data_IF_303904789490
#
_entry.id   IF_303904789490
#
_cell.length_a   1.000
_cell.length_b   1.000
_cell.length_c   1.000
_cell.angle_alpha   90.00
_cell.angle_beta   90.00
_cell.angle_gamma   90.00
#
_symmetry.space_group_name_H-M   'P 1'
#
loop_
_entity.id
_entity.type
_entity.pdbx_description
1 polymer ?
#
# COMPACT_ATOMS: atom_id res chain seq x y z
N UNK A 1 7.46 16.61 6.23
CA UNK A 1 7.07 15.17 6.00
C UNK A 1 6.41 14.88 7.27
N UNK A 2 4.95 14.36 6.89
CA UNK A 2 4.06 14.18 7.97
C UNK A 2 4.24 12.60 8.23
N UNK A 3 5.81 12.10 9.25
CA UNK A 3 6.08 10.72 9.37
C UNK A 3 5.00 9.77 10.54
N UNK A 4 3.90 9.85 9.34
CA UNK A 4 2.93 9.11 10.55
C UNK A 4 2.93 7.75 10.43
N UNK A 5 4.20 7.26 9.71
CA UNK A 5 4.65 6.03 9.46
C UNK A 5 5.91 5.74 10.45
N UNK A 6 6.50 6.80 11.27
CA UNK A 6 7.32 6.69 12.45
C UNK A 6 6.66 6.87 13.89
N UNK A 7 5.62 6.75 13.90
CA UNK A 7 4.56 6.62 14.89
C UNK A 7 4.85 5.06 15.12
N UNK A 8 4.78 5.17 16.26
CA UNK A 8 4.59 3.24 16.88
C UNK A 8 3.17 3.17 16.70
N UNK A 9 2.10 3.97 17.21
CA UNK A 9 0.52 3.84 17.21
C UNK A 9 0.16 4.74 16.50
N UNK A 10 -1.03 4.43 16.21
CA UNK A 10 -2.00 5.31 15.57
C UNK A 10 -2.07 6.69 16.80
N UNK A 11 -2.24 7.75 16.76
CA UNK A 11 -2.58 8.73 17.60
C UNK A 11 -3.88 9.25 18.18
N UNK A 12 -4.85 8.87 16.87
CA UNK A 12 -6.46 9.14 17.51
C UNK A 12 -6.71 7.58 17.87
N UNK A 13 -6.76 6.36 17.39
CA UNK A 13 -7.20 5.33 17.70
C UNK A 13 -6.20 4.58 18.73
N UNK A 14 -5.32 5.13 18.81
CA UNK A 14 -4.09 3.84 19.73
C UNK A 14 -3.69 2.37 19.47
N UNK A 15 -4.29 2.52 17.99
CA UNK A 15 -3.98 1.03 17.56
C UNK A 15 -2.23 1.09 17.18
N UNK A 16 -1.59 -0.55 16.92
CA UNK A 16 -0.42 0.04 16.97
C UNK A 16 -0.12 0.57 15.17
N UNK A 17 0.93 0.46 15.01
CA UNK A 17 1.11 0.73 13.09
C UNK A 17 3.25 0.06 13.81
N UNK A 18 2.71 -0.94 12.48
CA UNK A 18 3.77 -1.66 11.99
C UNK A 18 4.28 -1.65 10.79
N UNK A 19 5.62 -1.14 10.48
CA UNK A 19 5.73 -1.42 9.27
C UNK A 19 7.56 -1.95 9.09
N UNK A 20 8.03 -2.02 7.95
CA UNK A 20 9.23 -3.39 7.66
C UNK A 20 10.06 -2.71 6.52
N UNK A 21 11.30 -2.73 6.79
CA UNK A 21 12.04 -2.54 5.55
C UNK A 21 11.63 -2.87 4.15
N UNK A 22 11.11 -4.44 3.68
CA UNK A 22 10.85 -4.87 3.29
C UNK A 22 9.65 -4.25 2.54
N UNK A 23 8.55 -3.52 2.87
CA UNK A 23 7.60 -2.93 2.99
C UNK A 23 7.28 -0.97 2.04
N UNK A 24 8.65 -1.15 1.87
CA UNK A 24 9.22 0.19 1.47
C UNK A 24 10.00 -0.14 -0.05
N UNK A 25 9.67 1.54 -0.35
CA UNK A 25 10.19 1.05 -1.88
C UNK A 25 10.39 2.28 -2.40
N UNK A 26 11.70 2.78 -3.27
CA UNK A 26 12.26 3.96 -3.43
C UNK A 26 12.48 3.73 -4.97
N UNK A 27 12.20 4.36 -5.97
CA UNK A 27 12.22 4.45 -7.21
C UNK A 27 13.94 4.70 -7.63
N UNK A 28 14.76 4.13 -8.45
CA UNK A 28 15.99 4.19 -9.00
C UNK A 28 16.00 5.50 -9.15
N UNK A 29 15.36 6.46 -9.97
CA UNK A 29 15.42 7.80 -10.25
C UNK A 29 14.94 8.86 -9.20
N UNK A 30 14.81 8.40 -7.65
CA UNK A 30 13.96 9.05 -6.81
C UNK A 30 12.77 9.58 -7.05
N UNK A 31 12.16 9.10 -7.97
CA UNK A 31 11.09 10.16 -8.66
C UNK A 31 9.14 9.75 -7.61
N UNK A 32 9.46 8.57 -7.07
CA UNK A 32 8.68 7.95 -5.93
C UNK A 32 8.97 7.25 -5.00
N UNK A 33 8.84 7.41 -3.71
CA UNK A 33 8.55 6.32 -2.69
C UNK A 33 7.22 5.50 -2.70
N UNK A 34 7.17 4.92 -1.34
CA UNK A 34 5.89 4.18 -1.41
C UNK A 34 6.32 3.08 -0.12
N UNK A 35 5.59 3.56 0.43
CA UNK A 35 5.64 2.77 2.01
C UNK A 35 4.18 2.29 2.67
N UNK A 36 4.29 1.17 3.19
CA UNK A 36 3.17 0.14 3.75
C UNK A 36 3.36 0.22 5.11
N UNK A 37 1.79 0.18 5.54
CA UNK A 37 2.08 -0.16 7.51
C UNK A 37 0.78 -0.50 7.66
N UNK A 38 0.84 -1.50 8.58
CA UNK A 38 -0.27 -2.35 8.99
C UNK A 38 -0.77 -1.48 10.21
N UNK A 39 -1.62 -1.16 10.39
CA UNK A 39 -2.23 -0.72 11.56
C UNK A 39 -3.37 -1.59 12.47
N UNK A 40 -2.77 -1.85 13.78
CA UNK A 40 -4.08 -2.68 14.31
C UNK A 40 -3.67 -3.90 13.50
N UNK A 41 -5.00 -4.87 13.69
CA UNK A 41 -4.71 -6.13 13.00
C UNK A 41 -5.63 -6.38 11.92
N UNK A 42 -5.97 -5.61 11.04
CA UNK A 42 -6.70 -5.31 10.30
C UNK A 42 -6.79 -4.20 8.87
N UNK A 43 -5.88 -3.48 9.35
CA UNK A 43 -5.58 -2.38 8.21
C UNK A 43 -4.48 -2.29 7.57
N UNK A 44 -4.57 -2.43 6.42
CA UNK A 44 -3.27 -2.25 5.66
C UNK A 44 -3.22 -1.01 4.64
N UNK A 45 -2.66 -0.05 4.96
CA UNK A 45 -2.33 1.31 4.25
C UNK A 45 -1.77 1.55 3.80
N UNK A 46 -1.56 1.89 2.72
CA UNK A 46 -0.77 2.46 1.58
C UNK A 46 -0.05 4.11 1.13
N UNK A 47 0.97 4.71 1.22
CA UNK A 47 1.24 6.35 1.45
C UNK A 47 1.97 6.15 -0.10
N UNK A 48 2.02 6.45 -0.72
CA UNK A 48 2.69 7.06 -2.33
C UNK A 48 2.74 8.23 -2.12
N UNK A 49 4.39 8.37 -2.17
CA UNK A 49 4.92 10.08 -2.41
C UNK A 49 5.20 10.08 -3.89
N UNK A 50 4.82 11.40 -4.33
CA UNK A 50 5.62 11.69 -5.87
C UNK A 50 4.83 11.22 -7.23
N UNK A 51 5.49 10.56 -8.02
CA UNK A 51 5.08 10.17 -9.25
C UNK A 51 4.79 8.80 -9.14
N UNK A 52 4.38 7.81 -9.24
CA UNK A 52 3.93 6.79 -9.58
C UNK A 52 3.81 5.90 -11.19
N UNK A 53 4.76 5.37 -11.38
CA UNK A 53 5.21 5.16 -12.49
C UNK A 53 4.29 3.29 -12.13
N UNK A 54 4.43 2.87 -13.58
CA UNK A 54 4.19 0.83 -13.82
C UNK A 54 5.15 -0.03 -12.97
N UNK A 55 6.67 0.43 -13.16
CA UNK A 55 7.20 -0.26 -12.23
C UNK A 55 6.69 -0.29 -10.78
N UNK A 56 7.04 0.98 -9.69
CA UNK A 56 6.63 1.21 -8.43
C UNK A 56 5.01 0.08 -8.23
N UNK A 57 4.40 0.54 -9.07
CA UNK A 57 2.84 -0.29 -8.76
C UNK A 57 2.95 -1.60 -8.75
N UNK A 58 3.66 -2.38 -10.07
CA UNK A 58 3.78 -3.78 -10.20
C UNK A 58 4.44 -4.12 -8.63
N UNK A 59 5.80 -3.81 -8.18
CA UNK A 59 6.44 -3.80 -6.88
C UNK A 59 5.03 -3.48 -5.73
N UNK A 60 3.99 -2.64 -5.62
CA UNK A 60 3.13 -2.66 -5.13
C UNK A 60 2.29 -3.49 -4.29
N UNK A 61 2.08 -4.00 -6.06
CA UNK A 61 0.81 -5.36 -6.23
C UNK A 61 1.56 -6.71 -5.75
N UNK A 62 2.53 -6.99 -5.72
CA UNK A 62 3.65 -8.01 -5.28
C UNK A 62 3.72 -8.29 -4.04
N UNK A 63 4.21 -7.39 -3.11
CA UNK A 63 4.13 -6.54 -2.17
C UNK A 63 3.32 -6.57 -1.17
N UNK A 64 2.02 -6.14 -1.54
CA UNK A 64 0.80 -6.37 -0.75
C UNK A 64 -0.08 -7.53 -0.79
N UNK A 65 0.22 -7.96 -1.95
CA UNK A 65 -0.33 -9.56 -2.11
C UNK A 65 0.55 -10.69 -1.32
N UNK A 66 1.54 -10.54 -0.98
CA UNK A 66 2.20 -11.09 -0.31
C UNK A 66 2.09 -11.07 1.48
N UNK A 67 1.83 -9.43 1.92
CA UNK A 67 1.73 -9.09 3.04
C UNK A 67 -0.03 -9.82 3.65
N UNK A 68 -0.82 -9.50 2.32
CA UNK A 68 -1.99 -9.82 2.69
C UNK A 68 -2.11 -11.26 2.99
N UNK A 69 -1.47 -12.45 2.05
CA UNK A 69 -1.77 -14.11 2.15
C UNK A 69 -0.97 -14.35 3.63
N UNK A 70 0.15 -13.42 4.29
CA UNK A 70 0.48 -13.61 5.28
C UNK A 70 -0.02 -13.26 6.96
N UNK A 71 -1.05 -11.98 6.49
CA UNK A 71 -1.01 -11.46 7.95
C UNK A 71 -2.39 -11.60 7.80
N UNK A 72 -3.58 -11.72 7.00
CA UNK A 72 -4.63 -11.45 6.88
C UNK A 72 -5.19 -12.85 6.96
N UNK A 73 -4.85 -13.54 5.96
CA UNK A 73 -5.20 -15.12 5.43
C UNK A 73 -6.50 -15.02 4.68
N UNK A 74 -7.80 -15.84 5.45
CA UNK A 74 -9.01 -15.62 5.20
C UNK A 74 -9.72 -14.44 6.14
N UNK A 75 -9.07 -13.47 6.61
CA UNK A 75 -9.69 -12.81 7.75
C UNK A 75 -10.19 -11.53 7.21
N UNK A 76 -11.27 -10.71 7.34
CA UNK A 76 -11.50 -9.48 6.45
C UNK A 76 -10.25 -8.53 7.12
N UNK A 77 -10.22 -7.41 6.03
CA UNK A 77 -9.07 -6.89 6.06
C UNK A 77 -9.90 -5.31 5.01
N UNK A 78 -9.73 -4.29 6.08
CA UNK A 78 -9.34 -2.85 5.02
C UNK A 78 -7.94 -2.47 4.48
N UNK A 79 -8.20 -1.65 2.84
CA UNK A 79 -7.20 -1.22 1.91
C UNK A 79 -7.30 0.50 2.62
N UNK A 80 -6.65 0.96 3.30
CA UNK A 80 -6.12 2.40 3.55
C UNK A 80 -5.28 3.11 2.71
N UNK A 81 -5.76 4.06 2.03
CA UNK A 81 -5.07 4.45 0.90
C UNK A 81 -4.84 6.03 0.89
N UNK A 82 -3.80 6.72 1.52
CA UNK A 82 -3.46 8.34 1.83
C UNK A 82 -2.32 8.46 0.53
N UNK A 83 -3.67 9.22 -0.37
CA UNK A 83 -2.68 9.91 -1.31
C UNK A 83 -2.81 11.41 -1.01
N UNK A 84 -2.19 11.95 -0.18
CA UNK A 84 -2.07 13.66 0.58
C UNK A 84 -1.04 13.78 -0.03
N UNK A 85 0.12 12.95 -0.28
CA UNK A 85 1.40 13.22 -0.88
C UNK A 85 1.72 13.03 -2.38
N UNK A 86 0.82 12.21 -3.57
CA UNK A 86 0.37 11.94 -4.53
C UNK A 86 0.35 12.65 -5.06
N UNK A 87 1.55 13.01 -6.38
CA UNK A 87 1.53 14.20 -7.04
C UNK A 87 1.12 13.56 -8.35
N UNK A 88 0.90 12.42 -9.27
CA UNK A 88 0.72 12.00 -10.07
C UNK A 88 1.05 10.45 -9.90
N UNK A 89 -0.10 9.51 -10.73
CA UNK A 89 -0.09 8.04 -11.34
C UNK A 89 -0.28 8.40 -12.86
N UNK A 90 1.41 7.78 -13.43
CA UNK A 90 1.21 7.31 -14.89
C UNK A 90 -0.05 6.14 -15.24
N UNK A 91 0.19 6.51 -16.72
CA UNK A 91 -1.19 5.68 -17.57
C UNK A 91 -1.42 3.92 -16.89
N UNK A 92 0.04 3.58 -17.48
CA UNK A 92 0.24 2.51 -17.03
C UNK A 92 -0.08 1.93 -15.74
N UNK A 93 0.64 2.83 -14.71
CA UNK A 93 0.04 2.42 -13.24
C UNK A 93 -1.47 2.39 -13.04
N UNK A 94 -2.16 3.21 -13.56
CA UNK A 94 -3.32 3.52 -13.13
C UNK A 94 -3.95 2.17 -14.04
N UNK A 95 -3.59 1.92 -15.38
CA UNK A 95 -4.11 0.18 -15.61
C UNK A 95 -3.70 -0.69 -14.54
N UNK A 96 -2.58 -1.26 -14.40
CA UNK A 96 -2.27 -2.11 -13.83
C UNK A 96 -3.04 -2.17 -12.33
N UNK A 97 -3.14 -0.97 -11.28
CA UNK A 97 -4.01 -1.06 -10.34
C UNK A 97 -5.41 -1.44 -10.44
N UNK A 98 -6.51 -0.38 -11.90
CA UNK A 98 -7.70 -1.00 -11.59
C UNK A 98 -7.60 -2.36 -12.12
N UNK A 99 -6.46 -3.71 -13.09
CA UNK A 99 -6.21 -4.81 -13.33
C UNK A 99 -6.51 -5.81 -11.92
N UNK A 100 -5.75 -5.26 -11.14
CA UNK A 100 -5.52 -5.85 -9.92
C UNK A 100 -7.13 -5.85 -9.11
N UNK A 101 -7.67 -4.89 -8.81
CA UNK A 101 -9.19 -4.64 -7.92
C UNK A 101 -10.16 -5.56 -8.97
N UNK A 102 -10.29 -5.64 -10.47
CA UNK A 102 -10.82 -6.40 -11.14
C UNK A 102 -10.82 -7.79 -10.82
N UNK A 103 -9.37 -8.34 -10.82
CA UNK A 103 -9.19 -9.53 -10.40
C UNK A 103 -9.61 -9.74 -9.05
N UNK A 104 -9.51 -9.24 -7.95
CA UNK A 104 -9.71 -9.49 -6.87
C UNK A 104 -11.62 -9.56 -7.01
N UNK A 105 -12.32 -8.61 -7.31
CA UNK A 105 -13.51 -8.62 -7.23
C UNK A 105 -14.09 -10.37 -8.06
N UNK A 106 -13.60 -10.19 -8.99
CA UNK A 106 -13.89 -11.95 -10.21
C UNK A 106 -13.49 -12.70 -9.36
N UNK A 107 -12.56 -12.72 -8.42
CA UNK A 107 -12.22 -14.13 -7.41
C UNK A 107 -12.96 -14.08 -6.33
N UNK A 108 -13.50 -13.04 -6.01
CA UNK A 108 -14.84 -13.33 -4.52
C UNK A 108 -15.90 -13.51 -5.17
N UNK A 109 -16.04 -13.86 -6.38
CA UNK A 109 -17.43 -14.25 -6.68
C UNK A 109 -17.52 -15.75 -7.39
N UNK A 110 -16.45 -16.92 -7.41
CA UNK A 110 -16.73 -18.20 -7.40
C UNK A 110 -16.13 -18.77 -5.60
#
# INVERSE_FOLDING_TARGET
MKDILKLEKCPISGLSISTKPEWKYIAKNGSCSIEIALIGDNILCQIPIGIVNGEANKWYVETVTKIIAKYFEERMFYLAYDYSLLEKASLESKKIFIKKYIKQILMKSR
#
